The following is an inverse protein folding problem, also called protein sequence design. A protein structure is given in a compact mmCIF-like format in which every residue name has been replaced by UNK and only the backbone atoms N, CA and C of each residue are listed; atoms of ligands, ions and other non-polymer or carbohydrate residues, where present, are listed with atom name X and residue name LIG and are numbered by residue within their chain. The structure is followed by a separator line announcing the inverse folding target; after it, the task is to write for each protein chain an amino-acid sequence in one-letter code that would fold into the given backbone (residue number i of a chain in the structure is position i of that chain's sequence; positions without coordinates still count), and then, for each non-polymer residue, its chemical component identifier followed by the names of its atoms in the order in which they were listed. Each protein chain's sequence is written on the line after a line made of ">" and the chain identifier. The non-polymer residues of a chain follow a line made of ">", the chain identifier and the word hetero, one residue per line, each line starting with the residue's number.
data_IF_901257105830
#
_entry.id   IF_901257105830
#
_cell.length_a   1.000
_cell.length_b   1.000
_cell.length_c   1.000
_cell.angle_alpha   90.00
_cell.angle_beta   90.00
_cell.angle_gamma   90.00
#
_symmetry.space_group_name_H-M   'P 1'
#
loop_
_entity.id
_entity.type
_entity.pdbx_description
1 polymer ?
#
# COMPACT_ATOMS: atom_id res chain seq x y z
N UNK A 1 -93.15 -12.40 6.02
CA UNK A 1 -93.09 -10.90 5.08
C UNK A 1 -92.20 -9.78 5.49
N UNK A 2 -91.61 -10.02 4.75
CA UNK A 2 -90.52 -8.01 5.22
C UNK A 2 -89.50 -8.15 5.98
N UNK A 3 -88.67 -8.00 6.08
CA UNK A 3 -87.54 -6.81 4.87
C UNK A 3 -86.09 -6.79 4.65
N UNK A 4 -86.00 -6.97 3.31
CA UNK A 4 -84.56 -6.71 3.17
C UNK A 4 -84.02 -5.10 3.91
N UNK A 5 -82.96 -5.04 4.35
CA UNK A 5 -82.14 -3.58 4.06
C UNK A 5 -81.09 -3.62 3.17
N UNK A 6 -81.36 -2.67 2.27
CA UNK A 6 -81.08 -2.22 0.86
C UNK A 6 -79.99 -1.18 1.11
N UNK A 7 -78.69 -1.58 0.84
CA UNK A 7 -77.39 -0.37 0.38
C UNK A 7 -76.72 0.46 1.76
N UNK A 8 -75.59 -0.04 2.46
CA UNK A 8 -74.71 1.09 1.91
C UNK A 8 -73.45 0.71 1.03
N UNK A 9 -73.91 1.89 -0.01
CA UNK A 9 -72.47 1.64 -0.87
C UNK A 9 -71.44 2.13 0.02
N UNK A 10 -70.35 1.65 -0.18
CA UNK A 10 -68.89 2.15 0.81
C UNK A 10 -68.31 3.79 -0.69
N UNK A 11 -68.83 4.59 -0.11
CA UNK A 11 -68.03 5.80 -0.54
C UNK A 11 -66.53 6.07 0.19
N UNK A 12 -65.79 5.38 -0.36
CA UNK A 12 -64.56 5.39 0.34
C UNK A 12 -63.23 5.16 -0.63
N UNK A 13 -63.57 5.27 -1.82
CA UNK A 13 -62.72 5.50 -2.86
C UNK A 13 -61.93 6.75 -3.28
N UNK A 14 -60.60 6.92 -2.84
CA UNK A 14 -59.76 8.20 -3.19
C UNK A 14 -58.98 8.67 -1.50
N UNK A 15 -58.54 7.40 -1.09
CA UNK A 15 -57.32 7.67 -0.26
C UNK A 15 -55.81 6.67 -0.14
N UNK A 16 -55.70 6.36 -1.57
CA UNK A 16 -54.68 5.70 -2.00
C UNK A 16 -53.76 6.91 -2.55
N UNK A 17 -52.78 7.27 -2.62
CA UNK A 17 -51.35 7.68 -2.85
C UNK A 17 -51.34 9.22 -2.81
N UNK A 18 -51.13 9.32 -1.51
CA UNK A 18 -49.38 10.46 -0.82
C UNK A 18 -48.98 9.86 -0.05
N UNK A 19 -47.85 9.72 -0.34
CA UNK A 19 -47.03 9.56 1.32
C UNK A 19 -46.55 8.49 1.10
N UNK A 20 -46.33 7.72 -0.07
CA UNK A 20 -45.09 6.56 -0.19
C UNK A 20 -44.20 7.36 -0.71
N UNK A 21 -43.39 8.24 0.19
CA UNK A 21 -42.35 8.71 0.10
C UNK A 21 -41.37 8.05 0.54
N UNK A 22 -40.57 7.71 -0.88
CA UNK A 22 -39.79 6.64 -0.99
C UNK A 22 -38.79 7.01 0.33
N UNK A 23 -39.22 6.58 1.06
CA UNK A 23 -37.35 6.56 2.11
C UNK A 23 -36.47 5.80 1.06
N UNK A 24 -35.86 6.74 0.40
CA UNK A 24 -34.31 5.67 -0.23
C UNK A 24 -34.11 5.75 1.23
N UNK A 25 -33.69 4.47 1.07
CA UNK A 25 -32.87 3.30 2.67
C UNK A 25 -32.05 3.99 2.19
N UNK A 26 -31.40 5.25 2.92
CA UNK A 26 -30.27 5.67 3.30
C UNK A 26 -28.80 4.33 3.17
N UNK A 27 -28.43 4.71 2.49
CA UNK A 27 -27.36 3.51 1.97
C UNK A 27 -26.30 3.66 3.29
N UNK A 28 -26.60 3.62 4.46
CA UNK A 28 -25.59 3.43 5.44
C UNK A 28 -25.17 2.26 5.94
N UNK A 29 -25.75 1.66 4.77
CA UNK A 29 -25.15 0.08 4.82
C UNK A 29 -25.12 -0.10 3.49
N UNK A 30 -24.66 0.37 2.51
CA UNK A 30 -24.55 -0.21 1.21
C UNK A 30 -23.13 -0.32 1.12
N UNK A 31 -22.60 -1.05 0.77
CA UNK A 31 -21.02 -1.78 0.25
C UNK A 31 -20.13 -0.27 0.03
N UNK A 32 -19.70 -0.10 0.95
CA UNK A 32 -19.21 1.56 1.03
C UNK A 32 -17.75 1.09 0.08
N UNK A 33 -16.87 2.35 -0.70
CA UNK A 33 -15.22 2.33 -1.31
C UNK A 33 -14.30 1.45 0.01
N UNK A 34 -14.81 2.00 1.42
CA UNK A 34 -13.87 1.44 2.09
C UNK A 34 -14.79 -0.10 2.83
N UNK A 35 -15.02 -0.69 2.09
CA UNK A 35 -15.73 -2.28 2.50
C UNK A 35 -15.04 -3.16 2.00
N UNK A 36 -14.40 -3.10 0.99
CA UNK A 36 -13.15 -3.33 0.02
C UNK A 36 -12.09 -4.11 1.24
N UNK A 37 -11.47 -2.26 1.10
CA UNK A 37 -9.94 -2.12 2.27
C UNK A 37 -10.63 -2.93 3.67
N UNK A 38 -11.50 -3.08 3.89
CA UNK A 38 -12.19 -3.03 5.52
C UNK A 38 -11.96 -4.76 5.43
N UNK A 39 -12.32 -5.60 4.23
CA UNK A 39 -12.66 -7.12 4.08
C UNK A 39 -11.03 -7.53 3.81
N UNK A 40 -10.02 -6.42 3.14
CA UNK A 40 -8.98 -7.09 2.85
C UNK A 40 -8.09 -7.31 4.12
N UNK A 41 -7.89 -5.94 4.65
CA UNK A 41 -6.92 -5.57 5.26
C UNK A 41 -7.48 -5.30 6.79
N UNK A 42 -8.56 -5.42 7.13
CA UNK A 42 -8.85 -5.35 9.01
C UNK A 42 -9.75 -6.45 9.25
N UNK A 43 -9.97 -7.18 8.37
CA UNK A 43 -10.94 -8.33 8.67
C UNK A 43 -10.67 -9.30 9.52
N UNK A 44 -8.98 -9.85 9.60
CA UNK A 44 -8.03 -10.99 10.48
C UNK A 44 -7.17 -9.94 11.08
N UNK A 45 -7.11 -10.51 12.41
CA UNK A 45 -6.25 -9.82 13.70
C UNK A 45 -4.62 -9.34 12.97
N UNK A 46 -4.13 -10.80 12.44
CA UNK A 46 -2.70 -10.97 12.56
C UNK A 46 -2.47 -9.77 10.85
N UNK A 47 -2.98 -9.90 9.77
CA UNK A 47 -2.80 -9.61 8.87
C UNK A 47 -3.54 -7.84 8.60
N UNK A 48 -4.31 -7.14 10.25
CA UNK A 48 -4.16 -6.10 10.32
C UNK A 48 -2.97 -5.39 11.52
N UNK A 49 -2.54 -6.53 11.77
CA UNK A 49 -1.10 -5.65 12.32
C UNK A 49 0.32 -5.51 11.63
N UNK A 50 0.06 -6.78 10.63
CA UNK A 50 1.12 -7.02 9.40
C UNK A 50 0.96 -5.52 8.70
N UNK A 51 -0.26 -5.31 8.05
CA UNK A 51 -0.62 -4.15 7.16
C UNK A 51 -0.08 -2.94 8.18
N UNK A 52 -0.31 -2.85 9.65
CA UNK A 52 -0.29 -1.21 10.17
C UNK A 52 1.29 -1.41 9.96
N UNK A 53 2.15 -2.57 10.47
CA UNK A 53 3.50 -2.30 10.68
C UNK A 53 4.30 -1.63 8.79
N UNK A 54 3.61 -2.26 7.96
CA UNK A 54 4.10 -1.95 6.78
C UNK A 54 4.13 -0.72 6.36
N UNK A 55 2.91 -0.50 6.97
CA UNK A 55 1.96 1.25 6.64
C UNK A 55 3.20 1.90 7.12
N UNK A 56 3.42 1.95 8.34
CA UNK A 56 4.41 2.24 9.57
C UNK A 56 5.26 2.65 8.73
N UNK A 57 6.22 1.68 8.27
CA UNK A 57 7.67 2.02 7.67
C UNK A 57 7.38 2.58 6.45
N UNK A 58 6.29 2.48 5.46
CA UNK A 58 5.92 3.24 4.50
C UNK A 58 5.84 5.07 4.84
N UNK A 59 5.19 4.79 5.75
CA UNK A 59 4.81 6.31 6.34
C UNK A 59 6.05 6.81 6.38
N UNK A 60 6.87 6.23 7.27
CA UNK A 60 8.16 6.92 7.75
C UNK A 60 8.73 7.22 6.99
N UNK A 61 8.96 6.06 5.90
CA UNK A 61 10.48 6.71 4.87
C UNK A 61 9.46 8.03 3.93
N UNK A 62 8.52 8.07 3.63
CA UNK A 62 7.53 9.13 2.78
C UNK A 62 7.36 10.44 3.61
N UNK A 63 6.55 10.46 4.96
CA UNK A 63 7.01 11.61 6.10
C UNK A 63 8.39 12.09 6.06
N UNK A 64 9.74 11.17 6.66
CA UNK A 64 11.04 11.83 6.47
C UNK A 64 11.21 12.31 5.20
N UNK A 65 11.06 11.67 3.77
CA UNK A 65 11.68 12.88 2.84
C UNK A 65 10.23 13.87 2.69
N UNK A 66 9.45 13.82 2.79
CA UNK A 66 8.56 15.08 2.77
C UNK A 66 8.69 15.79 3.36
N UNK A 67 9.08 16.04 4.72
CA UNK A 67 9.64 17.37 6.08
C UNK A 67 10.77 17.60 6.08
N UNK A 68 11.73 16.83 5.34
CA UNK A 68 13.22 17.35 4.79
C UNK A 68 13.02 17.94 3.76
N UNK A 69 12.24 17.69 2.72
CA UNK A 69 12.43 18.25 1.36
C UNK A 69 11.37 19.95 1.36
N UNK A 70 10.35 19.96 2.51
CA UNK A 70 10.03 21.23 2.49
C UNK A 70 11.00 22.24 3.85
N UNK A 71 11.77 21.61 4.16
CA UNK A 71 12.52 22.44 5.48
C UNK A 71 14.11 23.15 4.20
N UNK A 72 14.40 21.77 3.62
CA UNK A 72 15.71 22.40 2.53
C UNK A 72 14.79 23.10 1.53
N UNK A 73 13.83 23.26 0.76
CA UNK A 73 13.30 24.30 0.34
C UNK A 73 13.15 25.30 0.92
N UNK A 74 12.73 25.61 2.11
CA UNK A 74 12.38 26.56 2.91
C UNK A 74 14.67 27.24 3.37
N UNK A 75 15.27 26.27 3.58
CA UNK A 75 16.71 26.88 3.56
C UNK A 75 17.50 26.96 2.78
N UNK A 76 16.93 26.80 1.70
CA UNK A 76 17.80 26.64 -0.01
C UNK A 76 19.19 27.53 0.14
N UNK A 77 20.15 26.69 -0.40
CA UNK A 77 21.49 27.81 0.10
C UNK A 77 22.38 27.85 1.44
N UNK A 78 21.64 27.39 2.43
CA UNK A 78 22.18 27.42 3.80
C UNK A 78 22.71 25.75 4.52
N UNK A 79 22.29 24.93 3.58
CA UNK A 79 22.70 23.59 3.83
C UNK A 79 24.22 23.61 3.24
N UNK A 80 24.74 22.42 4.09
CA UNK A 80 26.22 22.01 3.54
C UNK A 80 26.13 21.00 2.48
N UNK A 81 25.13 20.54 1.45
CA UNK A 81 25.07 19.92 0.61
C UNK A 81 24.45 20.96 -0.30
N UNK A 82 24.17 22.23 -0.60
CA UNK A 82 23.96 23.18 -1.58
C UNK A 82 25.88 23.74 -1.40
N UNK A 83 26.65 23.40 -1.11
CA UNK A 83 27.82 24.06 -1.48
C UNK A 83 28.29 23.27 -2.46
N UNK A 84 29.21 23.64 -3.26
CA UNK A 84 30.02 23.56 -4.50
C UNK A 84 31.40 23.66 -3.97
N UNK A 85 31.64 22.24 -3.69
CA UNK A 85 33.35 22.11 -3.64
C UNK A 85 33.79 22.21 -4.08
N UNK A 86 33.71 21.64 -5.49
CA UNK A 86 34.46 21.72 -6.95
C UNK A 86 35.00 23.23 -6.98
N UNK A 87 34.34 24.48 -6.74
CA UNK A 87 34.92 25.81 -6.43
C UNK A 87 36.02 25.90 -5.73
N UNK A 88 36.47 24.95 -4.68
CA UNK A 88 37.37 25.35 -3.59
C UNK A 88 38.67 23.92 -3.78
N UNK A 89 38.19 22.85 -4.77
CA UNK A 89 39.78 22.25 -5.13
C UNK A 89 40.17 23.21 -5.78
N UNK A 90 41.92 23.34 -5.96
CA UNK A 90 42.40 23.93 -6.05
C UNK A 90 42.76 23.27 -7.78
N UNK A 91 42.04 23.88 -8.82
CA UNK A 91 43.38 23.44 -10.08
C UNK A 91 44.35 23.25 -10.05
N UNK A 92 45.03 22.04 -9.35
CA UNK A 92 45.84 21.42 -9.44
C UNK A 92 46.90 21.48 -11.34
N UNK A 93 46.65 22.73 -12.15
CA UNK A 93 47.13 22.76 -13.27
C UNK A 93 48.78 22.18 -13.28
N UNK A 94 48.34 21.37 -14.27
CA UNK A 94 49.80 21.17 -14.79
C UNK A 94 50.96 20.57 -14.11
N UNK A 95 50.91 18.53 -14.47
CA UNK A 95 51.92 18.86 -14.89
C UNK A 95 51.65 16.87 -15.78
N UNK A 96 52.14 17.40 -17.21
CA UNK A 96 51.91 16.11 -18.23
C UNK A 96 53.30 15.40 -18.32
N UNK A 97 53.42 14.22 -17.79
CA UNK A 97 54.57 13.51 -18.44
C UNK A 97 54.09 12.01 -18.78
N UNK A 98 54.12 12.15 -20.37
CA UNK A 98 53.66 10.67 -21.33
C UNK A 98 54.76 9.93 -20.73
N UNK A 99 54.36 8.68 -19.99
CA UNK A 99 55.00 7.78 -19.85
C UNK A 99 54.30 6.00 -20.52
N UNK A 100 54.27 6.43 -21.56
CA UNK A 100 54.17 4.68 -22.35
C UNK A 100 55.37 3.64 -22.29
N UNK A 101 54.51 2.40 -21.91
CA UNK A 101 55.16 1.10 -22.09
C UNK A 101 55.12 0.55 -20.84
N UNK A 102 54.96 -0.64 -20.78
CA UNK A 102 54.29 -1.54 -21.77
C UNK A 102 54.13 -2.70 -20.95
N UNK A 103 52.96 -3.68 -21.48
CA UNK A 103 52.50 -5.24 -21.27
C UNK A 103 52.96 -6.13 -20.41
N UNK A 104 52.31 -6.45 -19.39
CA UNK A 104 52.15 -7.64 -18.75
C UNK A 104 51.21 -8.90 -18.45
N UNK A 105 51.08 -9.78 -18.97
CA UNK A 105 50.13 -10.85 -18.75
C UNK A 105 49.32 -10.93 -18.36
N UNK A 106 47.59 -11.32 -18.16
CA UNK A 106 47.18 -12.70 -18.63
C UNK A 106 46.75 -13.68 -17.60
N UNK A 107 45.49 -14.09 -17.47
CA UNK A 107 44.65 -14.96 -17.01
C UNK A 107 45.11 -15.54 -15.48
N UNK A 108 44.02 -15.25 -14.77
CA UNK A 108 43.85 -16.50 -13.45
C UNK A 108 42.16 -16.84 -13.80
N UNK A 109 41.28 -17.34 -14.27
CA UNK A 109 39.83 -17.46 -14.09
C UNK A 109 39.45 -18.71 -12.81
N UNK A 110 39.09 -18.38 -11.93
CA UNK A 110 39.03 -19.25 -11.13
C UNK A 110 37.54 -19.15 -10.23
N UNK A 111 36.52 -19.64 -11.50
CA UNK A 111 35.07 -19.71 -10.99
C UNK A 111 35.09 -21.15 -9.93
N UNK A 112 35.01 -21.05 -8.69
CA UNK A 112 34.32 -22.00 -8.03
C UNK A 112 32.72 -21.69 -7.28
N UNK A 113 31.67 -22.30 -7.90
CA UNK A 113 30.49 -22.83 -7.33
C UNK A 113 30.74 -24.01 -7.13
N UNK A 114 30.23 -24.21 -5.62
CA UNK A 114 29.88 -25.73 -4.95
C UNK A 114 28.75 -25.33 -3.76
N UNK A 115 27.13 -25.19 -4.03
CA UNK A 115 26.58 -25.92 -3.44
C UNK A 115 26.06 -25.52 -1.82
N UNK A 116 25.22 -24.95 -1.69
CA UNK A 116 23.92 -24.82 -0.84
C UNK A 116 22.97 -24.91 -1.25
N UNK A 117 22.23 -26.06 -1.15
CA UNK A 117 20.79 -26.57 -1.51
C UNK A 117 20.81 -27.01 0.23
N UNK A 118 20.24 -26.41 0.62
CA UNK A 118 19.16 -26.81 2.23
C UNK A 118 17.98 -27.62 1.68
N UNK A 119 17.60 -28.54 0.77
CA UNK A 119 16.63 -28.89 1.09
C UNK A 119 16.43 -29.64 2.28
N UNK A 120 15.57 -29.17 3.40
CA UNK A 120 14.74 -29.97 3.64
C UNK A 120 13.51 -29.87 4.12
N UNK A 121 12.95 -30.78 2.90
CA UNK A 121 11.71 -31.11 3.38
C UNK A 121 11.07 -32.26 4.51
N UNK A 122 10.70 -31.79 5.36
CA UNK A 122 10.41 -32.36 6.41
C UNK A 122 8.64 -32.91 6.33
N UNK A 123 8.33 -33.66 5.15
CA UNK A 123 6.71 -34.06 5.34
C UNK A 123 6.77 -35.64 6.06
N UNK A 124 6.16 -35.01 6.99
CA UNK A 124 5.42 -36.34 7.84
C UNK A 124 4.04 -36.34 8.24
N UNK A 125 3.26 -36.69 7.41
CA UNK A 125 2.09 -37.03 7.40
C UNK A 125 1.41 -38.29 8.26
N UNK A 126 1.24 -38.13 9.74
CA UNK A 126 0.93 -39.05 10.48
C UNK A 126 -1.34 -38.53 10.00
N UNK A 127 -1.67 -39.51 9.54
CA UNK A 127 -3.54 -39.48 9.68
C UNK A 127 -3.33 -40.35 10.52
N UNK A 128 -3.98 -40.54 11.64
CA UNK A 128 -4.84 -41.51 12.73
C UNK A 128 -5.91 -41.41 12.94
N UNK A 129 -6.97 -41.89 12.66
CA UNK A 129 -8.08 -41.19 13.38
C UNK A 129 -8.32 -41.60 14.90
N UNK A 130 -8.97 -40.80 15.48
CA UNK A 130 -10.49 -40.60 16.77
C UNK A 130 -11.75 -40.45 16.21
N UNK A 131 -11.75 -41.97 16.41
CA UNK A 131 -13.41 -42.24 16.32
C UNK A 131 -13.93 -42.52 17.82
#
# INVERSE_FOLDING_TARGET
>A
MWSRPVRRAASQSTRQRVRMASTKRSSVNGKGALDGVYKTFMKSTPVYVTTVLVAALVGEGVYGAATNYVWEANNRGRLYHHVDWSKFAAEDEEEEEEEAEEEGEAEDAEEEEEGAEDAGEGIHEYDDEDA
#
